data_IF_503437850520
#
_entry.id   IF_503437850520
#
_cell.length_a   1.000
_cell.length_b   1.000
_cell.length_c   1.000
_cell.angle_alpha   90.00
_cell.angle_beta   90.00
_cell.angle_gamma   90.00
#
_symmetry.space_group_name_H-M   'P 1'
#
loop_
_entity.id
_entity.type
_entity.pdbx_description
1 polymer ?
#
# COMPACT_ATOMS: atom_id res chain seq x y z
N UNK A 1 6.82 13.43 -23.09
CA UNK A 1 6.26 12.77 -21.98
C UNK A 1 6.31 11.15 -21.88
N UNK A 2 7.43 10.44 -21.02
CA UNK A 2 7.67 9.69 -21.16
C UNK A 2 6.11 8.53 -20.01
N UNK A 3 5.32 7.83 -21.03
CA UNK A 3 4.64 7.05 -19.78
C UNK A 3 5.13 6.17 -18.75
N UNK A 4 5.27 5.77 -17.83
CA UNK A 4 6.30 4.63 -17.17
C UNK A 4 5.19 4.04 -16.72
N UNK A 5 5.25 2.91 -17.54
CA UNK A 5 4.50 1.67 -17.31
C UNK A 5 4.57 0.88 -16.63
N UNK A 6 4.28 1.17 -15.15
CA UNK A 6 4.90 0.27 -13.69
C UNK A 6 4.31 -1.27 -14.42
N UNK A 7 4.80 -2.41 -14.13
CA UNK A 7 4.86 -3.80 -14.35
C UNK A 7 4.31 -3.66 -12.72
N UNK A 8 3.57 -5.13 -13.21
CA UNK A 8 3.06 -5.77 -11.68
C UNK A 8 3.99 -6.43 -10.86
N UNK A 9 5.56 -6.72 -11.28
CA UNK A 9 5.89 -6.67 -10.55
C UNK A 9 6.54 -5.82 -9.60
N UNK A 10 7.18 -4.71 -10.19
CA UNK A 10 7.29 -3.14 -10.00
C UNK A 10 6.12 -2.97 -8.40
N UNK A 11 5.11 -3.42 -8.80
CA UNK A 11 4.04 -2.88 -7.85
C UNK A 11 4.19 -3.73 -6.51
N UNK A 12 4.58 -4.99 -6.53
CA UNK A 12 4.73 -5.87 -5.74
C UNK A 12 5.83 -5.71 -4.82
N UNK A 13 7.31 -5.27 -5.54
CA UNK A 13 9.13 -4.62 -4.38
C UNK A 13 8.43 -3.41 -3.63
N UNK A 14 7.13 -2.41 -4.40
CA UNK A 14 7.14 -1.26 -3.76
C UNK A 14 6.07 -1.54 -2.41
N UNK A 15 4.72 -2.43 -2.15
CA UNK A 15 4.35 -2.97 -1.39
C UNK A 15 5.09 -3.77 -0.43
N UNK A 16 6.12 -4.56 -0.75
CA UNK A 16 6.74 -5.20 0.01
C UNK A 16 7.74 -4.25 1.25
N UNK A 17 8.10 -3.68 0.70
CA UNK A 17 9.18 -2.39 1.14
C UNK A 17 8.29 -1.40 2.07
N UNK A 18 7.00 -1.69 2.35
CA UNK A 18 6.17 -0.82 2.99
C UNK A 18 5.25 -1.31 4.44
N UNK A 19 5.66 -2.62 4.91
CA UNK A 19 5.14 -3.76 5.06
C UNK A 19 5.31 -3.13 7.03
N UNK A 20 6.27 -2.92 7.00
CA UNK A 20 6.60 -2.13 8.34
C UNK A 20 7.43 -0.58 8.29
N UNK A 21 7.38 0.16 9.07
CA UNK A 21 7.76 1.43 9.14
C UNK A 21 9.17 1.23 10.32
N UNK A 22 10.26 1.91 9.51
CA UNK A 22 11.48 2.09 10.12
C UNK A 22 11.28 2.87 11.16
N UNK A 23 11.79 2.58 12.72
CA UNK A 23 11.91 3.55 13.35
C UNK A 23 11.98 4.76 13.17
N UNK A 24 11.62 6.07 13.63
CA UNK A 24 12.00 7.21 12.65
C UNK A 24 13.24 7.59 14.07
N UNK A 25 13.23 7.27 15.23
CA UNK A 25 14.37 7.45 15.87
C UNK A 25 16.09 6.91 15.32
N UNK A 26 16.18 6.02 14.20
CA UNK A 26 17.08 5.70 13.89
C UNK A 26 17.70 6.28 12.31
N UNK A 27 16.93 6.78 11.60
CA UNK A 27 17.31 6.70 10.34
C UNK A 27 15.91 7.93 9.62
N UNK A 28 16.27 8.77 9.67
CA UNK A 28 15.35 10.13 9.25
C UNK A 28 14.92 10.61 7.83
N UNK A 29 16.31 10.06 6.61
CA UNK A 29 16.09 9.39 5.71
C UNK A 29 15.47 8.50 5.08
N UNK A 30 15.61 7.78 5.86
CA UNK A 30 15.39 5.94 5.72
C UNK A 30 13.63 6.10 5.68
N UNK A 31 13.20 6.68 7.02
CA UNK A 31 11.82 7.00 6.92
C UNK A 31 11.23 8.07 5.97
N UNK A 32 12.07 8.92 5.65
CA UNK A 32 11.37 9.61 5.02
C UNK A 32 11.26 9.24 3.56
N UNK A 33 12.22 7.99 3.09
CA UNK A 33 11.90 7.27 2.00
C UNK A 33 11.49 6.49 2.01
N UNK A 34 10.73 5.35 2.71
CA UNK A 34 9.65 4.46 3.20
C UNK A 34 8.61 5.05 3.28
N UNK A 35 8.17 6.68 3.81
CA UNK A 35 6.75 7.30 3.55
C UNK A 35 6.99 7.71 2.20
N UNK A 36 7.64 7.58 1.38
CA UNK A 36 7.27 8.06 -0.34
C UNK A 36 6.30 6.62 -0.52
N UNK A 37 7.06 5.22 -0.88
CA UNK A 37 6.84 4.24 -1.01
C UNK A 37 5.84 4.15 -0.66
N UNK A 38 5.50 3.97 0.10
CA UNK A 38 4.22 3.61 1.14
C UNK A 38 2.92 4.32 0.51
N UNK A 39 2.91 5.68 0.52
CA UNK A 39 2.57 6.64 -0.15
C UNK A 39 2.01 6.48 -2.09
N UNK A 40 2.72 5.96 -2.41
CA UNK A 40 2.44 5.60 -3.76
C UNK A 40 2.02 4.29 -3.60
N UNK A 41 2.48 3.33 -3.50
CA UNK A 41 1.56 2.21 -2.85
C UNK A 41 0.18 2.72 -2.44
N UNK A 42 0.04 3.27 -1.18
CA UNK A 42 -1.41 3.34 -1.33
C UNK A 42 -2.70 3.97 -2.29
N UNK A 43 -1.79 4.99 -3.29
CA UNK A 43 -2.19 5.80 -3.96
C UNK A 43 -2.59 4.52 -5.30
N UNK A 44 -1.90 3.78 -5.70
CA UNK A 44 -2.30 2.42 -6.40
C UNK A 44 -2.88 1.38 -6.35
N UNK A 45 -3.25 0.86 -5.15
CA UNK A 45 -4.23 0.58 -4.07
C UNK A 45 -5.55 1.03 -4.48
N UNK A 46 -5.38 2.37 -4.13
CA UNK A 46 -7.29 3.11 -4.26
C UNK A 46 -7.33 3.19 -5.37
N UNK A 47 -6.41 3.25 -6.52
CA UNK A 47 -7.03 3.47 -8.19
C UNK A 47 -7.40 2.39 -8.82
N UNK A 48 -6.52 1.36 -8.33
CA UNK A 48 -7.12 -0.16 -8.97
C UNK A 48 -7.97 -1.16 -8.34
N UNK A 49 -8.07 -0.71 -7.17
CA UNK A 49 -8.96 -1.91 -5.96
C UNK A 49 -10.65 -1.84 -6.71
N UNK A 50 -10.92 -0.28 -7.24
CA UNK A 50 -12.59 -0.56 -7.84
C UNK A 50 -12.95 -0.08 -6.93
N UNK A 51 -14.26 0.68 -7.29
CA UNK A 51 -15.31 1.79 -6.61
C UNK A 51 -15.67 1.25 -5.57
N UNK A 52 -16.57 0.00 -5.93
CA UNK A 52 -16.89 -0.69 -4.52
C UNK A 52 -15.54 -1.07 -3.25
N UNK A 53 -14.52 -1.44 -3.79
CA UNK A 53 -13.58 -2.05 -2.84
C UNK A 53 -12.98 -0.59 -2.17
N UNK A 54 -12.82 0.46 -2.95
CA UNK A 54 -12.12 1.83 -2.52
C UNK A 54 -12.96 2.25 -1.05
N UNK A 55 -14.01 2.00 -0.93
CA UNK A 55 -15.08 2.52 0.16
C UNK A 55 -14.80 2.21 1.22
N UNK A 56 -13.89 0.89 1.25
CA UNK A 56 -13.86 0.10 2.75
C UNK A 56 -12.11 0.62 3.10
N UNK A 57 -11.29 1.37 2.00
CA UNK A 57 -9.76 1.76 2.49
C UNK A 57 -9.90 2.96 2.07
N UNK A 58 -10.96 4.09 2.08
CA UNK A 58 -10.68 5.19 1.98
C UNK A 58 -10.03 6.15 3.17
N UNK A 59 -10.29 5.57 4.32
CA UNK A 59 -9.53 6.16 5.73
C UNK A 59 -8.62 5.66 5.83
N UNK A 60 -8.11 4.91 5.48
CA UNK A 60 -6.24 4.47 5.79
C UNK A 60 -5.28 4.85 5.41
N UNK A 61 -4.39 5.16 6.54
CA UNK A 61 -3.13 6.11 6.12
C UNK A 61 -2.19 5.34 5.26
N UNK A 62 -1.94 3.83 5.53
CA UNK A 62 -0.78 3.24 4.42
C UNK A 62 -1.32 2.40 3.94
N UNK A 63 -0.63 1.91 2.82
CA UNK A 63 -0.52 0.57 2.06
C UNK A 63 -1.22 -0.92 2.78
N UNK A 64 -0.05 -0.80 3.36
CA UNK A 64 -0.54 -2.34 4.56
C UNK A 64 -1.62 -2.33 4.90
N UNK A 65 -2.44 -0.95 5.45
CA UNK A 65 -3.84 -1.15 6.47
C UNK A 65 -4.47 -1.24 5.54
N UNK A 66 -4.80 -0.75 3.95
CA UNK A 66 -5.70 -0.63 3.22
C UNK A 66 -5.43 -2.46 2.46
N UNK A 67 -4.44 -3.01 2.15
CA UNK A 67 -4.18 -4.11 1.81
C UNK A 67 -4.93 -5.20 2.40
N UNK A 68 -4.17 -4.80 4.28
CA UNK A 68 -4.92 -6.10 5.17
C UNK A 68 -6.49 -5.74 5.69
N UNK A 69 -7.38 -4.44 5.15
CA UNK A 69 -8.54 -4.31 4.90
C UNK A 69 -9.05 -5.10 3.48
N UNK A 70 -8.76 -5.22 2.90
CA UNK A 70 -9.33 -5.64 1.49
C UNK A 70 -9.51 -7.45 1.65
N UNK A 71 -7.92 -7.44 2.31
CA UNK A 71 -7.87 -8.77 2.56
C UNK A 71 -8.86 -9.72 2.97
N UNK A 72 -9.28 -9.33 4.53
CA UNK A 72 -10.03 -9.36 4.87
C UNK A 72 -11.46 -9.58 4.50
N UNK A 73 -11.92 -8.14 3.77
CA UNK A 73 -13.36 -8.51 3.38
C UNK A 73 -13.83 -9.04 2.30
N UNK A 74 -12.41 -9.40 1.50
CA UNK A 74 -12.92 -9.83 0.29
C UNK A 74 -12.48 -11.43 0.40
N UNK A 75 -11.70 -11.81 1.20
CA UNK A 75 -11.55 -13.27 1.78
C UNK A 75 -11.88 -13.70 3.40
N UNK A 76 -13.34 -13.95 3.10
CA UNK A 76 -13.53 -14.14 4.85
C UNK A 76 -13.60 -15.25 5.50
N UNK A 77 -13.22 -16.51 4.41
CA UNK A 77 -12.58 -17.63 5.00
C UNK A 77 -11.31 -17.78 6.14
N UNK A 78 -10.63 -16.57 6.11
CA UNK A 78 -9.10 -16.56 6.93
C UNK A 78 -9.94 -15.73 8.56
N UNK A 79 -10.80 -15.65 8.29
CA UNK A 79 -11.21 -15.09 9.86
C UNK A 79 -12.61 -16.08 10.42
N UNK A 80 -11.91 -16.90 11.41
CA UNK A 80 -12.21 -17.90 12.61
C UNK A 80 -13.29 -19.22 11.75
#
# INVERSE_FOLDING_TARGET
>A
MAATTVTTEDLWDVVEATTEPPKPEDDEAEFKAWRKKDAKALILIQNYCGSANYSLIWGTETAKAAWDTLAKKLNPAQGT
#
